data_IF_999147132467
#
_entry.id   IF_999147132467
#
_cell.length_a   1.000
_cell.length_b   1.000
_cell.length_c   1.000
_cell.angle_alpha   90.00
_cell.angle_beta   90.00
_cell.angle_gamma   90.00
#
_symmetry.space_group_name_H-M   'P 1'
#
loop_
_entity.id
_entity.type
_entity.pdbx_description
1 polymer ?
#
# COMPACT_ATOMS: atom_id res chain seq x y z
N UNK A 1 -2.38 -12.89 27.40
CA UNK A 1 -2.05 -13.61 26.27
C UNK A 1 -1.96 -12.39 25.03
N UNK A 2 -1.00 -11.93 24.64
CA UNK A 2 -0.71 -10.83 23.58
C UNK A 2 -0.92 -10.90 22.20
N UNK A 3 -2.18 -10.26 21.27
CA UNK A 3 -2.04 -10.54 20.02
C UNK A 3 -1.03 -9.74 19.27
N UNK A 4 0.15 -10.46 18.66
CA UNK A 4 1.22 -9.61 18.13
C UNK A 4 0.32 -9.45 16.29
N UNK A 5 0.78 -8.14 15.88
CA UNK A 5 0.15 -7.70 15.02
C UNK A 5 1.17 -7.35 14.06
N UNK A 6 0.59 -7.37 12.94
CA UNK A 6 1.74 -7.71 11.70
C UNK A 6 1.20 -6.18 10.81
N UNK A 7 1.39 -4.80 10.44
CA UNK A 7 0.77 -3.27 10.22
C UNK A 7 1.49 -3.69 8.55
N UNK A 8 0.53 -3.79 8.29
CA UNK A 8 0.76 -3.49 6.84
C UNK A 8 0.03 -2.15 5.92
N UNK A 9 0.57 -1.41 4.80
CA UNK A 9 0.53 -0.30 4.37
C UNK A 9 0.35 -0.43 2.84
N UNK A 10 -0.52 -0.12 2.22
CA UNK A 10 -0.70 -0.61 0.67
C UNK A 10 -0.72 1.16 -0.11
N UNK A 11 0.76 1.15 -0.67
CA UNK A 11 0.37 2.75 -1.42
C UNK A 11 0.11 2.13 -3.04
N UNK A 12 -0.94 2.97 -3.56
CA UNK A 12 -1.48 3.02 -5.24
C UNK A 12 -1.59 4.13 -5.42
N UNK A 13 -0.88 4.47 -6.76
CA UNK A 13 -1.22 5.66 -7.33
C UNK A 13 -2.11 6.11 -7.58
N UNK A 14 -2.64 7.64 -7.89
CA UNK A 14 -4.19 8.21 -7.66
C UNK A 14 -4.67 7.71 -8.93
N UNK A 15 -4.23 7.46 -9.89
CA UNK A 15 -4.71 6.92 -11.46
C UNK A 15 -5.58 5.53 -11.33
N UNK A 16 -4.70 4.35 -10.65
CA UNK A 16 -4.83 3.15 -10.29
C UNK A 16 -6.02 3.13 -9.44
N UNK A 17 -5.94 3.91 -8.22
CA UNK A 17 -7.30 4.02 -7.14
C UNK A 17 -8.40 4.46 -7.90
N UNK A 18 -8.23 5.21 -9.01
CA UNK A 18 -9.73 5.65 -9.57
C UNK A 18 -10.00 5.06 -10.89
N UNK A 19 -9.23 3.78 -11.42
CA UNK A 19 -9.55 2.94 -11.87
C UNK A 19 -10.26 1.34 -11.19
N UNK A 20 -9.92 1.53 -10.26
CA UNK A 20 -9.89 0.66 -9.49
C UNK A 20 -11.20 0.86 -8.62
N UNK A 21 -11.26 2.15 -8.40
CA UNK A 21 -13.15 2.47 -8.00
C UNK A 21 -13.92 2.18 -9.19
N UNK A 22 -13.43 2.73 -10.10
CA UNK A 22 -15.15 2.61 -11.38
C UNK A 22 -14.98 0.91 -12.48
N UNK A 23 -14.23 0.35 -11.71
CA UNK A 23 -14.49 -0.79 -11.91
C UNK A 23 -15.99 -1.33 -12.51
N UNK A 24 -15.97 -2.51 -13.23
CA UNK A 24 -17.07 -2.94 -13.58
C UNK A 24 -17.48 -3.99 -12.37
N UNK A 25 -16.77 -4.89 -11.96
CA UNK A 25 -16.64 -5.37 -10.60
C UNK A 25 -17.11 -4.64 -9.66
N UNK A 26 -17.03 -3.47 -9.10
CA UNK A 26 -17.68 -2.82 -7.91
C UNK A 26 -19.00 -2.51 -8.55
N UNK A 27 -19.16 -2.25 -9.76
CA UNK A 27 -20.16 -1.55 -10.18
C UNK A 27 -21.75 -3.08 -10.33
N UNK A 28 -20.99 -4.22 -10.02
CA UNK A 28 -21.69 -5.51 -9.99
C UNK A 28 -22.11 -5.59 -8.65
N UNK A 29 -21.38 -5.23 -8.05
CA UNK A 29 -21.51 -5.55 -6.33
C UNK A 29 -22.40 -4.26 -5.73
N UNK A 30 -22.84 -3.20 -6.13
CA UNK A 30 -23.21 -2.13 -5.96
C UNK A 30 -22.28 -1.17 -4.73
N UNK A 31 -21.20 -1.19 -5.53
CA UNK A 31 -20.44 -0.23 -4.56
C UNK A 31 -20.24 1.17 -5.15
N UNK A 32 -19.90 2.15 -4.40
CA UNK A 32 -19.47 3.15 -5.17
C UNK A 32 -18.59 3.54 -6.16
N UNK A 33 -18.95 3.79 -7.43
CA UNK A 33 -18.13 3.77 -8.32
C UNK A 33 -17.83 5.13 -9.03
N UNK A 34 -18.12 6.24 -8.07
CA UNK A 34 -17.88 7.84 -8.10
C UNK A 34 -16.52 7.84 -8.02
N UNK A 35 -15.63 8.12 -8.79
CA UNK A 35 -14.31 8.65 -8.67
C UNK A 35 -13.89 9.74 -7.61
N UNK A 36 -14.54 10.84 -7.81
CA UNK A 36 -14.50 11.90 -7.46
C UNK A 36 -15.28 12.02 -6.28
N UNK A 37 -16.05 11.64 -5.68
CA UNK A 37 -16.78 11.09 -4.58
C UNK A 37 -15.51 10.35 -3.91
N UNK A 38 -15.12 9.55 -4.28
CA UNK A 38 -14.01 8.04 -3.58
C UNK A 38 -13.23 9.56 -2.65
N UNK A 39 -12.49 9.87 -3.91
CA UNK A 39 -11.19 10.58 -3.78
C UNK A 39 -11.46 11.76 -2.75
N UNK A 40 -12.77 12.33 -2.81
CA UNK A 40 -12.53 13.67 -1.62
C UNK A 40 -12.86 13.47 -0.77
N UNK A 41 -13.41 12.00 -0.05
CA UNK A 41 -13.44 11.13 1.25
C UNK A 41 -12.22 10.84 2.05
N UNK A 42 -11.00 10.57 0.89
CA UNK A 42 -9.81 10.67 1.53
C UNK A 42 -9.04 11.72 1.08
N UNK A 43 -9.24 12.73 0.69
CA UNK A 43 -8.74 14.29 0.44
C UNK A 43 -8.22 14.68 2.07
N UNK A 44 -7.11 15.45 2.19
CA UNK A 44 -6.32 15.63 3.64
C UNK A 44 -6.41 14.64 4.73
N UNK A 45 -6.45 13.13 4.59
CA UNK A 45 -6.47 12.43 5.55
C UNK A 45 -5.26 11.80 5.35
N UNK A 46 -4.68 11.79 6.48
CA UNK A 46 -3.12 11.00 6.95
C UNK A 46 -3.52 9.58 7.36
N UNK A 47 -3.17 8.75 7.10
CA UNK A 47 -3.34 7.43 7.59
C UNK A 47 -1.82 7.28 8.73
N UNK A 48 -2.21 6.52 9.64
CA UNK A 48 -2.03 6.42 10.88
C UNK A 48 -0.82 5.01 10.47
N UNK A 49 0.15 5.24 10.72
CA UNK A 49 1.39 4.18 10.21
C UNK A 49 2.50 3.92 11.32
N UNK A 50 2.14 2.55 12.29
CA UNK A 50 2.80 2.23 13.27
C UNK A 50 4.34 2.08 13.01
N UNK A 51 5.41 1.80 14.08
CA UNK A 51 6.22 1.44 13.46
C UNK A 51 6.84 -0.35 13.24
N UNK A 52 7.16 -0.59 12.58
CA UNK A 52 7.35 -1.87 11.96
C UNK A 52 7.06 -2.15 10.52
N UNK A 53 6.09 -1.12 10.46
CA UNK A 53 4.75 -1.36 9.54
C UNK A 53 5.93 -1.75 8.35
N UNK A 54 5.09 -2.70 6.55
CA UNK A 54 5.38 -3.01 6.11
C UNK A 54 4.77 -2.19 4.83
N UNK A 55 5.58 -1.55 4.30
CA UNK A 55 4.91 -0.86 3.08
C UNK A 55 5.43 -1.20 1.65
N UNK A 56 3.99 -1.31 1.13
CA UNK A 56 3.54 -2.16 -0.60
C UNK A 56 3.63 -1.17 -1.48
N UNK A 57 4.20 -1.12 -2.17
CA UNK A 57 3.84 -0.05 -3.59
C UNK A 57 2.66 -0.94 -4.40
N UNK A 58 1.67 -0.78 -4.68
CA UNK A 58 0.74 -1.84 -5.70
C UNK A 58 0.03 -1.23 -7.35
N UNK A 59 0.87 -0.27 -7.06
CA UNK A 59 -0.23 0.48 -8.30
C UNK A 59 -0.33 -0.67 -9.50
N UNK A 60 0.00 -1.39 -9.46
CA UNK A 60 0.42 -2.35 -11.07
C UNK A 60 0.52 -3.62 -10.49
N UNK A 61 -0.15 -4.01 -9.64
CA UNK A 61 0.19 -5.55 -9.11
C UNK A 61 -1.68 -6.09 -8.82
N UNK A 62 -1.40 -6.89 -8.91
CA UNK A 62 -3.13 -7.86 -8.79
C UNK A 62 -2.70 -7.94 -6.92
N UNK A 63 -4.01 -7.99 -7.05
CA UNK A 63 -4.35 -8.38 -5.53
C UNK A 63 -3.44 -9.88 -5.07
N UNK A 64 -3.36 -10.95 -6.14
CA UNK A 64 -2.27 -12.11 -5.73
C UNK A 64 -0.98 -11.85 -5.74
N UNK A 65 -0.46 -10.96 -6.17
CA UNK A 65 0.72 -10.49 -6.16
C UNK A 65 1.06 -9.66 -4.84
N UNK A 66 0.46 -9.03 -4.37
CA UNK A 66 0.35 -8.42 -3.16
C UNK A 66 0.32 -9.20 -1.74
N UNK A 67 -0.86 -10.06 -2.21
CA UNK A 67 -1.11 -11.26 -1.14
C UNK A 67 0.47 -12.24 -1.17
N UNK A 68 1.28 -12.17 -2.08
CA UNK A 68 2.47 -13.11 -2.11
C UNK A 68 3.80 -12.04 -1.73
N UNK A 69 3.63 -11.04 -1.80
CA UNK A 69 4.87 -10.08 -1.19
C UNK A 69 4.44 -10.13 0.25
N UNK A 70 3.32 -10.00 0.68
CA UNK A 70 2.94 -10.03 2.02
C UNK A 70 3.65 -10.99 2.81
N UNK A 71 2.94 -12.48 2.16
CA UNK A 71 3.25 -13.87 2.96
C UNK A 71 5.20 -14.06 3.42
N UNK A 72 5.37 -13.33 2.06
CA UNK A 72 6.86 -13.98 1.47
C UNK A 72 8.01 -12.29 3.16
N UNK A 73 7.73 -11.57 3.13
CA UNK A 73 8.16 -10.57 4.15
C UNK A 73 7.44 -11.07 5.43
N UNK A 74 6.24 -11.31 5.88
CA UNK A 74 5.90 -12.26 7.38
C UNK A 74 7.00 -13.87 7.38
N UNK A 75 7.30 -14.47 6.18
CA UNK A 75 8.09 -15.51 6.57
C UNK A 75 9.37 -15.18 7.20
N UNK A 76 10.40 -13.90 6.44
CA UNK A 76 11.53 -13.33 6.59
C UNK A 76 11.18 -13.17 8.30
N UNK A 77 10.85 -12.41 8.76
CA UNK A 77 10.23 -11.69 9.62
C UNK A 77 10.35 -12.88 10.61
N UNK A 78 9.31 -13.73 10.58
CA UNK A 78 9.62 -15.22 11.64
C UNK A 78 10.90 -16.00 11.37
N UNK A 79 11.90 -15.74 10.31
CA UNK A 79 13.54 -16.05 10.55
C UNK A 79 14.02 -15.02 10.90
N UNK A 80 13.68 -14.15 11.60
CA UNK A 80 14.67 -12.88 12.14
C UNK A 80 15.38 -12.09 11.23
N UNK A 81 14.98 -12.29 10.24
CA UNK A 81 15.90 -11.59 9.03
C UNK A 81 15.33 -9.96 7.85
N UNK A 82 14.69 -9.17 8.67
CA UNK A 82 13.66 -8.10 8.35
C UNK A 82 14.79 -7.10 8.60
N UNK A 83 15.88 -6.25 7.69
CA UNK A 83 16.64 -5.00 7.76
C UNK A 83 15.42 -4.06 7.27
N UNK A 84 15.55 -2.89 8.18
CA UNK A 84 14.51 -2.13 8.05
C UNK A 84 14.29 -1.35 6.33
N UNK A 85 13.75 -1.76 5.72
CA UNK A 85 13.80 -1.61 4.53
C UNK A 85 13.15 -0.23 4.40
N UNK A 86 12.94 1.10 4.99
CA UNK A 86 12.65 2.37 5.09
C UNK A 86 13.26 3.16 3.37
N UNK A 87 11.83 3.43 2.55
CA UNK A 87 11.74 4.05 1.26
C UNK A 87 12.34 5.14 1.54
N UNK A 88 12.91 5.66 2.22
CA UNK A 88 14.02 7.08 2.27
C UNK A 88 15.13 6.91 1.21
N UNK A 89 15.46 5.62 0.92
CA UNK A 89 16.91 5.15 0.54
C UNK A 89 16.54 5.97 -1.43
N UNK A 90 15.31 5.52 -1.73
CA UNK A 90 15.23 6.17 -2.78
C UNK A 90 14.93 7.47 -3.79
N UNK A 91 14.90 8.26 -2.56
CA UNK A 91 15.25 10.07 -2.84
C UNK A 91 16.00 10.61 -2.75
N UNK A 92 16.89 10.03 -2.81
CA UNK A 92 18.60 11.30 -2.29
C UNK A 92 19.42 11.22 -2.94
N UNK A 93 18.88 10.54 -4.98
CA UNK A 93 19.40 10.68 -5.86
C UNK A 93 19.69 11.61 -6.78
N UNK A 94 18.94 12.55 -6.45
CA UNK A 94 18.39 13.83 -7.43
C UNK A 94 18.89 15.32 -7.10
N UNK A 95 19.87 15.31 -5.96
CA UNK A 95 20.49 16.09 -6.00
C UNK A 95 22.21 16.45 -6.25
N UNK A 96 23.06 16.15 -6.99
CA UNK A 96 24.55 16.64 -6.72
C UNK A 96 24.76 17.09 -8.76
N UNK A 97 24.25 17.58 -9.38
CA UNK A 97 24.65 18.50 -10.25
C UNK A 97 24.84 19.67 -10.40
N UNK A 98 25.77 20.47 -10.22
CA UNK A 98 26.62 22.08 -10.76
C UNK A 98 24.56 23.41 -11.10
#
# INVERSE_FOLDING_TARGET
>A
MGVKIFPVVLHCNNEELVRRVQSEERHQENKITDSDFAMKKIEGKRLFIPEGTLEIGNSNLSAKEVAKKIVEEMKKEKNGKLIKTSVTNHLKTERTRD
#
